data_IF_698017580369
#
_entry.id   IF_698017580369
#
_cell.length_a   1.000
_cell.length_b   1.000
_cell.length_c   1.000
_cell.angle_alpha   90.00
_cell.angle_beta   90.00
_cell.angle_gamma   90.00
#
_symmetry.space_group_name_H-M   'P 1'
#
loop_
_entity.id
_entity.type
_entity.pdbx_description
1 polymer ?
#
# COMPACT_ATOMS: atom_id res chain seq x y z
N UNK A 1 10.93 -18.45 -6.25
CA UNK A 1 10.71 -17.23 -6.56
C UNK A 1 9.97 -16.20 -5.52
N UNK A 2 10.37 -15.17 -4.72
CA UNK A 2 10.16 -14.43 -3.96
C UNK A 2 8.43 -14.38 -3.71
N UNK A 3 7.61 -14.54 -2.78
CA UNK A 3 6.66 -14.79 -2.38
C UNK A 3 5.78 -13.29 -2.38
N UNK A 4 6.09 -12.57 -2.95
CA UNK A 4 5.87 -11.37 -3.07
C UNK A 4 4.63 -11.01 -2.95
N UNK A 5 3.67 -9.87 -2.70
CA UNK A 5 1.75 -9.77 -2.90
C UNK A 5 1.92 -9.64 -4.41
N UNK A 6 2.95 -8.97 -4.82
CA UNK A 6 3.41 -8.44 -6.80
C UNK A 6 3.59 -9.69 -7.54
N UNK A 7 3.27 -10.94 -7.05
CA UNK A 7 4.16 -12.18 -7.79
C UNK A 7 3.63 -12.03 -9.25
N UNK A 8 2.73 -12.10 -9.31
CA UNK A 8 1.45 -12.56 -10.69
C UNK A 8 1.32 -11.05 -11.60
N UNK A 9 1.76 -9.89 -10.98
CA UNK A 9 1.86 -8.95 -11.81
C UNK A 9 3.43 -8.48 -12.63
N UNK A 10 4.43 -8.97 -11.74
CA UNK A 10 5.55 -9.21 -12.11
C UNK A 10 5.66 -10.33 -13.36
N UNK A 11 5.20 -11.43 -12.85
CA UNK A 11 5.57 -12.42 -13.87
C UNK A 11 5.14 -11.69 -15.32
N UNK A 12 3.60 -11.38 -15.46
CA UNK A 12 2.49 -11.29 -16.37
C UNK A 12 3.04 -10.25 -16.99
N UNK A 13 4.32 -8.85 -16.71
CA UNK A 13 4.62 -7.73 -17.01
C UNK A 13 2.97 -6.58 -17.21
N UNK A 14 2.70 -6.62 -16.11
CA UNK A 14 0.80 -5.95 -16.47
C UNK A 14 0.98 -4.58 -16.00
N UNK A 15 0.46 -3.53 -16.69
CA UNK A 15 0.25 -2.19 -16.30
C UNK A 15 1.82 -1.42 -15.57
N UNK A 16 1.87 -0.02 -15.52
CA UNK A 16 2.76 0.51 -14.99
C UNK A 16 2.70 0.89 -13.44
N UNK A 17 1.51 1.24 -13.07
CA UNK A 17 1.47 1.06 -11.89
C UNK A 17 0.64 -0.53 -10.81
N UNK A 18 1.13 -0.44 -9.74
CA UNK A 18 0.79 -1.72 -9.55
C UNK A 18 0.67 -1.13 -7.44
N UNK A 19 -1.15 -2.00 -7.54
CA UNK A 19 -1.46 -1.99 -6.06
C UNK A 19 -2.39 -2.38 -5.07
N UNK A 20 -2.27 -2.51 -4.07
CA UNK A 20 -2.93 -3.81 -3.06
C UNK A 20 -3.31 -2.52 -2.28
N UNK A 21 -4.94 -3.04 -2.29
CA UNK A 21 -5.98 -2.61 -1.14
C UNK A 21 -6.36 -2.86 -0.46
N UNK A 22 -6.64 -2.63 0.84
CA UNK A 22 -7.35 -3.65 2.16
C UNK A 22 -8.52 -2.45 2.82
N UNK A 23 -9.52 -3.06 2.89
CA UNK A 23 -10.77 -2.51 3.92
C UNK A 23 -10.77 -3.10 5.23
N UNK A 24 -10.42 -2.65 6.08
CA UNK A 24 -11.35 -3.36 7.56
C UNK A 24 -12.43 -2.91 8.08
N UNK A 25 -12.71 -3.78 8.77
CA UNK A 25 -14.10 -3.17 9.45
C UNK A 25 -14.42 -1.70 10.34
N UNK A 26 -15.15 -0.95 10.19
CA UNK A 26 -15.11 0.20 10.86
C UNK A 26 -14.50 0.36 12.25
N UNK A 27 -14.78 -0.28 12.56
CA UNK A 27 -14.55 -0.29 14.48
C UNK A 27 -12.79 -0.64 14.45
N UNK A 28 -11.92 -1.21 13.56
CA UNK A 28 -10.59 -1.24 13.49
C UNK A 28 -9.54 0.02 12.89
N UNK A 29 -10.63 1.17 12.71
CA UNK A 29 -9.34 2.64 12.25
C UNK A 29 -8.41 3.00 12.70
N UNK A 30 -8.77 3.04 14.26
CA UNK A 30 -7.39 3.57 15.47
C UNK A 30 -6.78 1.82 15.58
N UNK A 31 -7.29 1.10 16.09
CA UNK A 31 -6.39 -0.15 15.64
C UNK A 31 -5.36 -0.45 14.17
N UNK A 32 -5.69 0.01 13.38
CA UNK A 32 -5.56 -0.22 12.33
C UNK A 32 -4.03 1.08 12.18
N UNK A 33 -4.36 2.34 12.35
CA UNK A 33 -3.17 2.83 12.53
C UNK A 33 -2.13 2.89 13.94
N UNK A 34 -2.55 2.48 14.77
CA UNK A 34 -1.33 1.54 15.87
C UNK A 34 -0.87 0.45 15.55
N UNK A 35 -1.28 -0.38 14.74
CA UNK A 35 -0.80 -1.76 14.76
C UNK A 35 0.52 -1.00 13.37
N UNK A 36 -0.17 -0.35 12.16
CA UNK A 36 0.26 0.71 11.16
C UNK A 36 1.71 0.76 11.36
N UNK A 37 1.56 1.87 12.25
CA UNK A 37 2.79 2.66 12.75
C UNK A 37 3.88 1.63 13.29
N UNK A 38 3.39 0.45 14.46
CA UNK A 38 4.87 -0.27 14.97
C UNK A 38 4.98 -1.27 13.97
N UNK A 39 4.44 -1.18 12.50
CA UNK A 39 5.63 -2.39 12.11
C UNK A 39 6.84 -1.86 11.01
N UNK A 40 6.81 -0.48 10.81
CA UNK A 40 8.14 0.83 10.37
C UNK A 40 8.93 -0.26 9.36
N UNK A 41 8.65 -0.39 8.21
CA UNK A 41 8.82 -1.56 7.32
C UNK A 41 10.32 -0.69 7.06
N UNK A 42 11.09 -1.60 6.56
CA UNK A 42 12.95 -1.18 6.48
C UNK A 42 12.82 -0.94 5.16
N UNK A 43 13.79 0.60 4.84
CA UNK A 43 13.98 1.24 3.40
C UNK A 43 12.74 1.98 3.58
N UNK A 44 11.64 2.43 4.39
CA UNK A 44 10.74 3.19 4.03
C UNK A 44 10.92 4.36 5.65
N UNK A 45 10.31 5.51 4.91
CA UNK A 45 10.52 6.42 6.03
C UNK A 45 9.18 7.50 5.98
N UNK A 46 8.66 7.28 7.36
CA UNK A 46 7.15 7.68 8.12
C UNK A 46 7.38 9.00 7.77
N UNK A 47 6.13 9.25 7.38
CA UNK A 47 5.27 10.66 7.32
C UNK A 47 4.20 10.92 8.01
N UNK A 48 3.08 11.74 8.36
CA UNK A 48 2.51 11.68 9.19
C UNK A 48 1.37 12.81 8.67
N UNK A 49 0.55 12.55 7.95
CA UNK A 49 -0.17 13.95 7.48
C UNK A 49 -0.96 14.20 8.38
N UNK A 50 -1.43 15.76 8.41
CA UNK A 50 -2.39 16.51 9.13
C UNK A 50 -3.37 17.00 8.10
N UNK A 51 -4.53 16.66 7.65
CA UNK A 51 -5.86 17.42 6.96
C UNK A 51 -4.92 17.35 5.78
N UNK A 52 -4.26 16.70 5.18
CA UNK A 52 -4.03 16.49 4.04
C UNK A 52 -4.64 15.76 2.86
N UNK A 53 -4.62 16.06 1.45
CA UNK A 53 -5.38 15.22 0.35
C UNK A 53 -4.73 13.43 0.37
N UNK A 54 -5.59 12.56 0.99
CA UNK A 54 -5.57 11.61 1.21
C UNK A 54 -5.80 10.61 -0.08
N UNK A 55 -4.58 10.05 -0.63
CA UNK A 55 -4.87 9.05 -1.91
C UNK A 55 -6.08 8.21 -2.16
N UNK A 56 -6.19 7.75 -0.50
CA UNK A 56 -7.31 6.67 -1.23
C UNK A 56 -8.45 7.02 -1.44
N UNK A 57 -8.95 8.29 -0.77
CA UNK A 57 -10.43 9.14 0.02
C UNK A 57 -10.66 9.98 -1.41
N UNK A 58 -9.47 10.73 -1.65
CA UNK A 58 -9.90 12.09 -2.62
C UNK A 58 -10.13 13.16 -1.56
N UNK A 59 -9.81 13.38 -0.51
CA UNK A 59 -10.55 14.12 0.18
C UNK A 59 -9.21 14.44 1.70
N UNK A 60 -9.31 15.68 2.12
CA UNK A 60 -9.03 15.74 3.54
C UNK A 60 -8.99 14.99 4.54
N UNK A 61 -7.29 14.14 4.85
CA UNK A 61 -8.04 13.92 6.34
C UNK A 61 -6.24 13.10 6.87
N UNK A 62 -6.45 12.68 8.39
CA UNK A 62 -5.22 12.69 8.87
C UNK A 62 -4.79 11.25 8.49
N UNK A 63 -3.88 10.80 8.49
CA UNK A 63 -3.39 9.52 7.77
C UNK A 63 -1.82 9.08 8.02
N UNK A 64 -1.28 7.95 8.52
CA UNK A 64 0.20 7.81 8.47
C UNK A 64 0.53 7.02 6.33
N UNK A 65 1.66 7.58 6.25
CA UNK A 65 2.24 7.14 5.39
C UNK A 65 3.63 6.52 5.66
N UNK A 66 4.19 4.90 5.13
CA UNK A 66 5.32 4.79 4.58
C UNK A 66 6.01 5.39 3.04
N UNK A 67 6.69 5.83 3.49
CA UNK A 67 7.32 6.40 1.81
C UNK A 67 8.74 5.50 1.44
N UNK A 68 8.75 4.89 0.24
CA UNK A 68 10.37 4.88 0.01
C UNK A 68 11.66 5.74 0.50
N UNK A 69 12.40 5.49 1.22
CA UNK A 69 13.39 6.42 1.66
C UNK A 69 14.04 7.13 0.55
N UNK A 70 13.78 6.83 -0.49
CA UNK A 70 14.47 7.44 -1.82
C UNK A 70 13.73 8.89 -2.09
N UNK A 71 12.30 8.60 -2.24
CA UNK A 71 11.38 9.39 -2.90
C UNK A 71 11.38 10.21 -1.80
N UNK A 72 11.27 10.12 -0.55
CA UNK A 72 10.12 10.43 0.69
C UNK A 72 10.50 11.81 0.47
N UNK A 73 11.87 12.49 0.47
CA UNK A 73 11.63 14.41 0.51
C UNK A 73 10.89 14.51 -0.93
N UNK A 74 10.71 14.00 -1.96
CA UNK A 74 10.29 14.51 -2.83
C UNK A 74 8.34 14.30 -2.77
N UNK A 75 8.26 13.09 -2.47
CA UNK A 75 6.67 12.91 -1.96
C UNK A 75 6.34 13.69 -1.04
N UNK A 76 6.96 13.76 0.00
CA UNK A 76 6.69 14.84 1.02
C UNK A 76 6.76 16.10 0.46
N UNK A 77 7.07 16.94 -0.54
CA UNK A 77 7.07 18.24 -0.74
C UNK A 77 6.09 18.45 -1.94
N UNK A 78 5.18 17.34 -2.15
CA UNK A 78 4.24 17.05 -3.38
C UNK A 78 3.00 17.00 -2.74
N UNK A 79 2.74 16.82 -1.46
CA UNK A 79 1.73 16.75 -0.39
C UNK A 79 1.78 17.55 0.33
N UNK A 80 2.68 18.20 0.74
CA UNK A 80 3.05 19.83 1.58
C UNK A 80 2.44 21.22 0.33
N UNK A 81 2.58 20.76 -0.98
CA UNK A 81 2.35 21.83 -1.97
C UNK A 81 3.70 22.67 -2.25
N UNK A 82 4.56 22.34 -1.86
CA UNK A 82 5.92 22.64 -1.85
C UNK A 82 6.85 22.65 -3.14
N UNK A 83 6.43 21.65 -3.84
CA UNK A 83 6.90 21.44 -5.18
C UNK A 83 5.72 20.59 -6.13
N UNK A 84 5.88 20.53 -7.13
CA UNK A 84 5.09 20.03 -8.31
C UNK A 84 6.01 18.93 -9.23
N UNK A 85 7.25 18.46 -8.31
CA UNK A 85 8.02 17.68 -9.17
C UNK A 85 7.02 16.06 -9.26
N UNK A 86 6.89 15.68 -10.56
CA UNK A 86 6.81 14.29 -11.19
C UNK A 86 7.82 13.03 -10.79
N UNK A 87 7.05 12.41 -9.58
CA UNK A 87 7.42 11.34 -9.03
C UNK A 87 7.48 9.60 -9.78
N UNK A 88 7.49 9.09 -10.53
CA UNK A 88 6.80 8.37 -11.30
C UNK A 88 7.66 6.97 -10.65
N UNK A 89 8.41 6.47 -9.92
CA UNK A 89 9.01 5.23 -9.75
C UNK A 89 8.87 5.73 -7.97
N UNK A 90 8.34 4.92 -7.38
CA UNK A 90 7.82 5.06 -5.70
C UNK A 90 7.27 4.15 -5.00
N UNK A 91 7.45 3.97 -3.95
CA UNK A 91 6.38 3.10 -3.16
C UNK A 91 5.94 3.94 -2.35
N UNK A 92 4.79 3.27 -1.51
CA UNK A 92 4.13 3.93 -0.79
C UNK A 92 3.03 3.04 0.07
N UNK A 93 2.83 3.01 1.43
CA UNK A 93 2.86 2.07 2.40
C UNK A 93 1.62 2.95 2.94
N UNK A 94 0.41 3.22 2.84
CA UNK A 94 -0.39 4.30 3.97
C UNK A 94 -1.71 3.58 4.74
N UNK A 95 -2.11 4.25 5.40
CA UNK A 95 -3.09 3.80 6.34
C UNK A 95 -4.38 4.89 6.58
N UNK A 96 -5.18 5.19 6.01
CA UNK A 96 -6.05 6.41 6.42
C UNK A 96 -7.76 5.38 6.59
N UNK A 97 -8.31 5.59 8.08
CA UNK A 97 -9.62 5.50 8.12
C UNK A 97 -9.55 4.19 8.33
N UNK A 98 -10.36 3.16 8.09
CA UNK A 98 -10.06 1.70 8.04
C UNK A 98 -9.27 1.02 6.67
N UNK A 99 -9.13 2.14 5.80
CA UNK A 99 -8.48 1.33 4.68
C UNK A 99 -6.53 1.48 4.67
N UNK A 100 -5.62 0.39 3.58
CA UNK A 100 -4.36 0.62 3.82
C UNK A 100 -4.28 0.19 1.79
N UNK A 101 -3.63 0.76 1.93
CA UNK A 101 -3.04 1.09 0.19
C UNK A 101 -1.56 0.73 0.20
N UNK A 102 -1.44 -0.21 -1.00
CA UNK A 102 0.26 0.06 -1.07
C UNK A 102 0.01 0.60 -2.65
N UNK A 103 1.00 1.50 -2.65
CA UNK A 103 0.92 1.68 -4.09
C UNK A 103 2.44 1.64 -4.78
N UNK A 104 2.72 1.37 -6.07
CA UNK A 104 4.30 1.07 -6.82
C UNK A 104 3.68 1.62 -7.50
N UNK A 105 4.32 2.76 -8.26
CA UNK A 105 4.44 3.47 -9.55
C UNK A 105 5.65 2.91 -10.45
N UNK A 106 5.35 2.59 -11.25
CA UNK A 106 6.51 1.80 -12.74
C UNK A 106 6.33 0.68 -12.05
N UNK A 107 5.53 -0.39 -11.62
CA UNK A 107 6.24 -1.73 -10.75
C UNK A 107 7.65 -1.13 -10.00
N UNK A 108 7.95 -0.02 -9.21
CA UNK A 108 8.75 0.47 -8.38
C UNK A 108 10.21 -0.37 -8.65
N UNK A 109 10.86 -0.25 -8.00
CA UNK A 109 12.26 -0.39 -7.96
C UNK A 109 12.00 -2.00 -8.38
N UNK A 110 12.67 -3.28 -8.95
CA UNK A 110 13.15 -4.66 -9.69
C UNK A 110 13.69 -4.97 -7.62
N UNK A 111 13.08 -5.88 -7.03
CA UNK A 111 14.19 -6.75 -6.37
C UNK A 111 13.58 -5.73 -4.66
N UNK A 112 13.33 -5.02 -4.68
CA UNK A 112 13.27 -3.83 -3.55
C UNK A 112 11.94 -3.89 -2.90
N UNK A 113 12.11 -3.56 -1.32
CA UNK A 113 11.03 -3.53 -0.82
C UNK A 113 9.69 -4.82 -0.69
N UNK A 114 9.70 -5.47 -2.12
CA UNK A 114 8.35 -6.37 -1.66
C UNK A 114 8.42 -7.31 -0.70
N UNK A 115 9.55 -7.72 -0.01
CA UNK A 115 8.85 -8.71 1.30
C UNK A 115 8.65 -7.89 2.45
N UNK A 116 9.16 -6.68 2.46
CA UNK A 116 8.86 -5.37 3.61
C UNK A 116 7.20 -5.56 3.65
N UNK A 117 6.55 -5.04 2.15
CA UNK A 117 5.35 -4.86 1.87
C UNK A 117 4.48 -5.90 2.42
N UNK A 118 4.89 -6.96 2.05
CA UNK A 118 4.31 -8.35 2.17
C UNK A 118 4.37 -8.74 3.63
N UNK A 119 5.56 -8.38 3.88
CA UNK A 119 5.84 -8.23 6.03
C UNK A 119 4.87 -7.50 6.34
N UNK A 120 4.44 -6.64 5.74
CA UNK A 120 3.25 -5.50 6.70
C UNK A 120 1.69 -6.02 6.42
N UNK A 121 1.43 -6.33 4.73
CA UNK A 121 -0.01 -7.29 4.48
C UNK A 121 -0.33 -7.91 5.63
N UNK A 122 0.93 -9.05 5.65
CA UNK A 122 0.57 -10.21 6.28
C UNK A 122 0.13 -9.87 7.84
N UNK A 123 1.41 -9.58 8.59
CA UNK A 123 0.73 -8.39 10.11
C UNK A 123 -0.19 -7.84 10.23
N UNK A 124 -0.73 -7.29 9.32
CA UNK A 124 -2.21 -6.29 9.37
C UNK A 124 -3.20 -7.45 9.33
N UNK A 125 -3.36 -8.56 8.42
CA UNK A 125 -3.98 -10.15 8.33
C UNK A 125 -3.95 -10.51 9.34
N UNK A 126 -3.13 -10.76 10.24
CA UNK A 126 -2.89 -11.52 11.43
C UNK A 126 -3.01 -10.76 12.92
N UNK A 127 -3.71 -9.44 12.37
CA UNK A 127 -3.29 -8.72 13.83
C UNK A 127 -5.11 -9.38 15.04
N UNK A 128 -4.73 -9.86 15.68
CA UNK A 128 -5.98 -9.85 16.03
C UNK A 128 -7.63 -9.19 16.25
N UNK A 129 -7.02 -7.87 16.63
CA UNK A 129 -7.96 -6.60 16.80
C UNK A 129 -8.01 -6.14 15.49
N UNK A 130 -7.45 -6.42 14.20
CA UNK A 130 -7.95 -6.24 13.11
C UNK A 130 -8.66 -7.14 12.66
N UNK A 131 -10.55 -6.40 12.16
CA UNK A 131 -10.90 -7.26 10.87
C UNK A 131 -11.12 -7.14 9.47
N UNK A 132 -10.36 -7.69 8.98
CA UNK A 132 -9.83 -7.27 7.28
C UNK A 132 -11.49 -7.87 6.92
N UNK A 133 -12.02 -6.88 5.77
CA UNK A 133 -13.47 -7.14 4.90
C UNK A 133 -13.12 -7.44 4.09
N UNK A 134 -12.37 -7.07 2.87
CA UNK A 134 -11.76 -6.85 1.70
C UNK A 134 -10.24 -6.80 0.86
N UNK A 135 -10.18 -7.13 0.58
CA UNK A 135 -8.71 -6.82 -0.28
C UNK A 135 -9.08 -7.36 -1.95
N UNK A 136 -7.86 -6.33 -2.54
CA UNK A 136 -7.50 -6.87 -3.45
C UNK A 136 -6.53 -5.89 -4.28
N UNK A 137 -5.68 -7.04 -5.54
CA UNK A 137 -4.71 -6.61 -5.97
C UNK A 137 -4.99 -6.09 -7.69
N UNK A 138 -4.59 -4.76 -7.64
CA UNK A 138 -4.20 -4.44 -9.41
C UNK A 138 -3.53 -3.56 -10.35
N UNK A 139 -3.25 -3.68 -11.04
CA UNK A 139 -2.71 -2.53 -12.18
C UNK A 139 -3.43 -1.33 -13.00
N UNK A 140 -2.61 -0.22 -13.70
CA UNK A 140 -3.52 0.53 -14.16
C UNK A 140 -2.61 1.67 -14.24
N UNK A 141 -2.86 2.70 -14.23
CA UNK A 141 -2.21 4.10 -14.70
C UNK A 141 -1.58 4.62 -16.09
N UNK A 142 -1.00 5.55 -15.95
CA UNK A 142 -0.15 6.00 -17.20
C UNK A 142 -1.14 5.55 -18.39
N UNK A 143 -2.39 6.17 -18.33
CA UNK A 143 -3.11 5.96 -20.03
C UNK A 143 -3.54 4.52 -19.89
N UNK A 144 -3.39 3.51 -18.79
CA UNK A 144 -3.98 1.80 -18.70
C UNK A 144 -4.78 1.95 -18.10
N UNK A 145 -5.92 1.17 -18.63
CA UNK A 145 -6.75 1.23 -17.96
C UNK A 145 -6.48 0.24 -16.47
N UNK A 146 -7.57 0.70 -15.09
CA UNK A 146 -7.54 0.39 -14.31
C UNK A 146 -8.09 -1.12 -13.63
N UNK A 147 -7.57 -1.95 -13.45
CA UNK A 147 -7.79 -3.91 -13.73
C UNK A 147 -7.47 -4.29 -12.41
N UNK A 148 -8.75 -5.24 -11.37
CA UNK A 148 -8.24 -5.98 -10.32
C UNK A 148 -7.84 -6.85 -11.00
N UNK A 149 -6.56 -7.44 -10.90
CA UNK A 149 -5.99 -8.92 -10.93
C UNK A 149 -6.52 -9.82 -9.94
N UNK A 150 -6.38 -9.82 -8.46
CA UNK A 150 -7.05 -10.75 -7.40
C UNK A 150 -8.08 -9.65 -6.62
N UNK A 151 -8.63 -10.31 -5.89
CA UNK A 151 -9.71 -9.64 -4.85
C UNK A 151 -10.35 -11.01 -3.94
N UNK A 152 -10.44 -10.78 -2.61
CA UNK A 152 -11.48 -12.01 -2.04
C UNK A 152 -11.44 -10.78 -0.24
N UNK A 153 -12.70 -11.97 0.21
CA UNK A 153 -13.38 -11.14 1.42
C UNK A 153 -12.05 -12.05 2.96
N UNK A 154 -11.98 -10.90 3.50
CA UNK A 154 -11.44 -11.57 5.16
C UNK A 154 -9.98 -12.03 4.88
N UNK A 155 -9.27 -11.62 6.45
CA UNK A 155 -8.02 -12.21 6.45
C UNK A 155 -7.74 -13.69 5.97
N UNK A 156 -8.02 -14.96 6.18
CA UNK A 156 -8.12 -15.91 5.60
C UNK A 156 -7.73 -16.23 4.25
N UNK A 157 -8.44 -15.85 3.12
CA UNK A 157 -8.50 -15.92 1.91
C UNK A 157 -7.50 -14.34 1.06
N UNK A 158 -7.08 -13.38 2.21
CA UNK A 158 -5.62 -12.94 1.87
C UNK A 158 -4.42 -13.97 1.89
N UNK A 159 -4.49 -14.43 3.40
CA UNK A 159 -3.63 -15.09 3.54
C UNK A 159 -3.30 -16.83 2.55
N UNK A 160 -4.54 -16.97 2.28
CA UNK A 160 -4.38 -18.18 1.31
C UNK A 160 -3.20 -17.66 0.01
N UNK A 161 -3.93 -16.63 -0.50
CA UNK A 161 -3.55 -16.11 -1.90
C UNK A 161 -2.10 -15.60 -1.74
N UNK A 162 -1.59 -15.09 -0.28
CA UNK A 162 -0.14 -15.02 -0.45
C UNK A 162 1.28 -16.10 -0.01
N UNK A 163 0.09 -17.46 0.62
CA UNK A 163 0.68 -18.82 0.28
C UNK A 163 0.87 -19.38 -0.96
N UNK A 164 0.42 -19.09 -1.83
CA UNK A 164 0.22 -19.91 -2.92
C UNK A 164 1.69 -19.73 -3.68
N UNK A 165 2.39 -20.98 -4.05
CA UNK A 165 3.64 -21.07 -4.73
C UNK A 165 3.62 -20.35 -6.20
#
# INVERSE_FOLDING_TARGET
MSNNWFRELEATGKGPDWFFNAAFAPGSAAGLAAAFRALAPQGFTRYEAHRQHCPIHQQKYDYVMYIDSQQHAAIVRNIEGDSGQNVYIFHTIQACQNDLQIMRGYGGYPGQHGAEETRVIRALAQAPDLALEHWNIGYGGMGYPFEILAQGSGATTLLRYLDRP
#
